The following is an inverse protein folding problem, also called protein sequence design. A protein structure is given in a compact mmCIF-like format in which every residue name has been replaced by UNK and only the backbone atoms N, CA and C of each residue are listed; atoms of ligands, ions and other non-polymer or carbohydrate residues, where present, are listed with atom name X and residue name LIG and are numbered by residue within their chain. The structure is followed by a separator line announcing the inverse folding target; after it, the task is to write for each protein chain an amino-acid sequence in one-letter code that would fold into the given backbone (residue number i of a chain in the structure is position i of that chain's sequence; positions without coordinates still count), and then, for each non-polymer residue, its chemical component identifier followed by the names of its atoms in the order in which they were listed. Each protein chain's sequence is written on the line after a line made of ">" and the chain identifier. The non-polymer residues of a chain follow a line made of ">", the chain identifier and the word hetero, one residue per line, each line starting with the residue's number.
data_IF_413515541504
#
_entry.id   IF_413515541504
#
_cell.length_a   1.000
_cell.length_b   1.000
_cell.length_c   1.000
_cell.angle_alpha   90.00
_cell.angle_beta   90.00
_cell.angle_gamma   90.00
#
_symmetry.space_group_name_H-M   'P 1'
#
loop_
_entity.id
_entity.type
_entity.pdbx_description
1 polymer ?
#
# COMPACT_ATOMS: atom_id res chain seq x y z
N UNK A 1 18.19 2.75 -2.11
CA UNK A 1 19.00 3.63 -1.27
C UNK A 1 20.29 4.41 -1.73
N UNK A 2 21.20 4.09 -2.99
CA UNK A 2 22.23 4.59 -2.92
C UNK A 2 22.08 6.18 -2.97
N UNK A 3 21.09 6.47 -3.70
CA UNK A 3 21.77 8.27 -3.79
C UNK A 3 21.39 8.56 -2.14
N UNK A 4 20.70 8.06 -1.68
CA UNK A 4 20.74 9.13 0.10
C UNK A 4 22.12 8.59 0.80
N UNK A 5 22.57 7.57 0.70
CA UNK A 5 24.07 7.21 1.28
C UNK A 5 24.88 7.84 0.48
N UNK A 6 25.00 8.43 -0.93
CA UNK A 6 25.52 9.45 -1.48
C UNK A 6 26.01 10.96 -1.03
N UNK A 7 24.78 11.67 -0.38
CA UNK A 7 24.96 12.78 0.41
C UNK A 7 24.35 13.00 1.90
N UNK A 8 23.94 11.65 2.42
CA UNK A 8 23.55 11.57 4.00
C UNK A 8 23.87 9.84 4.46
N UNK A 9 25.09 9.47 4.38
CA UNK A 9 25.40 7.76 4.71
C UNK A 9 24.79 7.64 6.32
N UNK A 10 25.06 8.82 7.18
CA UNK A 10 23.81 8.19 8.69
C UNK A 10 22.98 8.48 8.27
N UNK A 11 21.91 9.30 7.54
CA UNK A 11 20.71 9.28 7.51
C UNK A 11 20.14 7.36 6.65
N UNK A 12 20.62 7.66 5.34
CA UNK A 12 20.69 5.99 4.86
C UNK A 12 20.58 4.94 5.81
N UNK A 13 21.61 4.82 6.80
CA UNK A 13 21.91 3.69 7.93
C UNK A 13 20.81 3.69 8.67
N UNK A 14 20.29 5.23 9.56
CA UNK A 14 18.74 5.04 10.53
C UNK A 14 18.04 5.25 9.72
N UNK A 15 17.54 4.95 8.26
CA UNK A 15 16.72 4.61 7.68
C UNK A 15 15.86 3.65 7.52
N UNK A 16 17.12 2.64 7.41
CA UNK A 16 16.96 1.13 7.38
C UNK A 16 16.96 0.56 8.64
N UNK A 17 17.55 1.04 9.56
CA UNK A 17 17.55 0.30 10.73
C UNK A 17 16.51 0.71 11.59
N UNK A 18 16.08 2.60 11.68
CA UNK A 18 15.22 2.93 12.87
C UNK A 18 13.60 3.08 11.78
N UNK A 19 13.92 3.08 10.57
CA UNK A 19 12.30 3.39 9.86
C UNK A 19 12.18 2.01 9.61
N UNK A 20 12.81 1.52 8.56
CA UNK A 20 11.88 0.54 7.89
C UNK A 20 12.26 -1.03 9.23
N UNK A 21 13.52 -0.97 9.75
CA UNK A 21 13.79 -2.84 10.24
C UNK A 21 12.54 -2.55 11.58
N UNK A 22 12.83 -1.99 12.20
CA UNK A 22 12.27 -1.36 13.91
C UNK A 22 10.38 -1.67 13.16
N UNK A 23 9.95 -1.30 12.12
CA UNK A 23 8.28 -1.02 12.02
C UNK A 23 7.78 -2.01 10.90
N UNK A 24 8.92 -2.76 10.20
CA UNK A 24 8.34 -3.75 9.83
C UNK A 24 8.38 -5.22 9.84
N UNK A 25 9.75 -5.36 11.19
CA UNK A 25 9.94 -6.67 11.82
C UNK A 25 9.13 -6.54 13.42
N UNK A 26 8.24 -5.90 13.42
CA UNK A 26 7.08 -5.98 14.62
C UNK A 26 6.31 -7.21 13.96
N UNK A 27 6.20 -8.12 15.34
CA UNK A 27 4.68 -9.15 14.75
C UNK A 27 3.41 -9.11 15.35
N UNK A 28 3.40 -8.09 15.60
CA UNK A 28 1.82 -8.02 16.29
C UNK A 28 0.87 -7.94 15.05
N UNK A 29 1.41 -7.86 13.94
CA UNK A 29 0.41 -7.76 12.67
C UNK A 29 0.79 -8.66 11.66
N UNK A 30 0.17 -9.36 11.15
CA UNK A 30 0.25 -10.09 9.79
C UNK A 30 0.52 -9.26 8.59
N UNK A 31 1.51 -9.40 7.87
CA UNK A 31 2.01 -8.98 6.33
C UNK A 31 0.68 -8.24 5.87
N UNK A 32 -0.60 -9.47 5.31
CA UNK A 32 -1.55 -9.12 4.68
C UNK A 32 -2.64 -7.69 5.18
N UNK A 33 -1.94 -7.68 7.04
CA UNK A 33 -2.67 -6.54 7.24
C UNK A 33 -2.30 -5.14 7.42
N UNK A 34 -0.58 -5.47 7.58
CA UNK A 34 -0.04 -4.26 6.97
C UNK A 34 -0.09 -3.82 5.48
N UNK A 35 0.00 -4.55 4.64
CA UNK A 35 -0.46 -3.86 3.03
C UNK A 35 -1.58 -3.22 3.22
N UNK A 36 -2.78 -4.36 3.59
CA UNK A 36 -4.40 -3.89 3.56
C UNK A 36 -4.20 -2.14 4.16
N UNK A 37 -3.55 -1.96 5.49
CA UNK A 37 -3.40 -0.85 5.86
C UNK A 37 -2.93 0.39 5.41
N UNK A 38 -1.58 -0.16 4.30
CA UNK A 38 -0.73 0.56 3.29
C UNK A 38 -1.62 0.91 1.95
N UNK A 39 -2.94 -0.08 1.88
CA UNK A 39 -3.79 0.43 0.77
C UNK A 39 -4.37 1.96 0.87
N UNK A 40 -4.69 1.56 2.13
CA UNK A 40 -6.22 2.47 2.86
C UNK A 40 -5.47 3.92 2.55
N UNK A 41 -4.35 4.18 3.22
CA UNK A 41 -3.44 5.65 3.62
C UNK A 41 -3.26 5.60 2.22
N UNK A 42 -3.05 5.18 1.02
CA UNK A 42 -2.29 5.69 -0.35
C UNK A 42 -3.72 5.53 -1.32
N UNK A 43 -5.06 5.25 -0.94
CA UNK A 43 -6.09 5.74 -1.45
C UNK A 43 -6.36 6.82 -0.84
N UNK A 44 -6.27 7.27 0.34
CA UNK A 44 -6.61 8.54 0.92
C UNK A 44 -6.09 9.59 0.44
N UNK A 45 -4.68 9.63 0.37
CA UNK A 45 -3.35 10.38 -0.24
C UNK A 45 -3.49 10.85 -1.41
N UNK A 46 -4.26 9.60 -2.37
CA UNK A 46 -4.53 9.67 -3.81
C UNK A 46 -3.10 9.41 -4.89
N UNK A 47 -1.98 8.51 -3.91
CA UNK A 47 -1.08 8.09 -4.63
C UNK A 47 -1.60 6.49 -5.08
N UNK A 48 -2.59 7.14 -6.51
CA UNK A 48 -2.89 5.91 -7.38
C UNK A 48 -1.80 4.68 -8.19
N UNK A 49 -0.43 5.26 -8.34
CA UNK A 49 0.21 4.29 -8.99
C UNK A 49 1.06 2.83 -7.60
N UNK A 50 1.37 3.92 -6.87
CA UNK A 50 1.62 2.78 -4.86
C UNK A 50 0.36 1.93 -4.76
N UNK A 51 -1.12 2.99 -4.93
CA UNK A 51 -1.97 2.25 -4.32
C UNK A 51 -2.05 1.12 -5.58
N UNK A 52 -1.99 0.92 -6.81
CA UNK A 52 -1.89 -0.38 -7.47
C UNK A 52 -0.83 -1.40 -6.79
N UNK A 53 0.10 -1.05 -7.30
CA UNK A 53 1.28 -1.95 -6.68
C UNK A 53 1.03 -2.73 -5.26
N UNK A 54 0.81 -2.09 -4.22
CA UNK A 54 0.24 -2.60 -3.07
C UNK A 54 -0.86 -3.22 -3.07
N UNK A 55 -2.22 -2.88 -4.22
CA UNK A 55 -3.02 -3.47 -3.97
C UNK A 55 -2.87 -5.03 -5.03
N UNK A 56 -1.78 -5.28 -5.61
CA UNK A 56 -1.23 -6.45 -6.11
C UNK A 56 -0.98 -7.25 -5.25
N UNK A 57 0.13 -6.41 -4.14
CA UNK A 57 0.48 -7.07 -3.35
C UNK A 57 -0.20 -7.54 -2.51
N UNK A 58 -1.36 -6.78 -1.68
CA UNK A 58 -2.42 -7.94 -0.73
C UNK A 58 -3.29 -9.14 -1.41
N UNK A 59 -3.29 -9.23 -2.55
CA UNK A 59 -3.56 -10.33 -3.80
C UNK A 59 -2.93 -11.73 -3.96
N UNK A 60 -1.54 -11.08 -4.26
CA UNK A 60 -0.44 -11.69 -4.08
C UNK A 60 -0.32 -13.15 -2.73
N UNK A 61 -0.53 -12.42 -1.88
CA UNK A 61 -0.37 -12.49 -0.24
C UNK A 61 -1.61 -13.31 -0.03
N UNK A 62 -2.75 -13.41 -0.89
CA UNK A 62 -4.01 -14.02 -0.65
C UNK A 62 -5.16 -13.26 -0.17
N UNK A 63 -4.95 -11.80 0.20
CA UNK A 63 -6.05 -11.11 0.38
C UNK A 63 -7.25 -11.15 -0.80
N UNK A 64 -8.04 -11.88 -0.38
CA UNK A 64 -9.29 -11.48 -1.15
C UNK A 64 -9.73 -10.26 -1.71
N UNK A 65 -10.58 -10.31 -3.10
CA UNK A 65 -11.23 -9.16 -3.60
C UNK A 65 -11.97 -8.30 -2.57
N UNK A 66 -12.76 -9.01 -2.03
CA UNK A 66 -13.67 -8.28 -1.21
C UNK A 66 -13.32 -7.77 -0.03
N UNK A 67 -11.88 -8.64 0.93
CA UNK A 67 -11.26 -7.78 1.59
C UNK A 67 -11.09 -6.38 1.23
N UNK A 68 -9.94 -6.93 0.06
CA UNK A 68 -9.22 -5.40 -0.94
C UNK A 68 -10.49 -4.41 -0.61
N UNK A 69 -11.87 -4.17 -1.14
CA UNK A 69 -12.77 -3.46 -1.29
C UNK A 69 -13.28 -3.02 -0.07
N UNK A 70 -13.83 -3.52 0.95
CA UNK A 70 -13.52 -3.26 2.53
C UNK A 70 -13.13 -2.64 3.08
N UNK A 71 -11.70 -3.02 2.55
CA UNK A 71 -10.18 -2.01 3.23
C UNK A 71 -10.43 -0.54 3.07
N UNK A 72 -10.66 -0.47 1.19
CA UNK A 72 -10.90 1.09 0.38
C UNK A 72 -12.05 1.79 0.48
N UNK A 73 -12.98 0.80 1.29
CA UNK A 73 -14.63 1.83 1.64
C UNK A 73 -14.21 2.93 2.76
N UNK A 74 -13.32 2.81 3.32
CA UNK A 74 -12.96 2.99 4.76
C UNK A 74 -12.35 4.43 4.55
N UNK A 75 -11.53 4.73 3.10
CA UNK A 75 -10.96 5.58 2.77
C UNK A 75 -11.48 6.44 1.91
N UNK A 76 -12.80 5.85 1.31
CA UNK A 76 -13.74 6.10 0.37
C UNK A 76 -14.39 7.66 1.12
N UNK A 77 -14.90 7.09 2.47
CA UNK A 77 -16.09 8.05 3.57
C UNK A 77 -15.38 9.22 3.71
N UNK A 78 -14.02 9.21 3.07
CA UNK A 78 -13.45 10.73 3.38
C UNK A 78 -13.37 11.46 2.17
N UNK A 79 -13.60 10.59 1.47
CA UNK A 79 -12.67 11.33 0.04
C UNK A 79 -13.94 11.67 -1.22
N UNK A 80 -13.62 13.46 -1.39
CA UNK A 80 -14.36 13.37 -2.36
C UNK A 80 -14.85 12.50 -4.16
N UNK A 81 -16.01 13.12 -4.24
CA UNK A 81 -16.15 11.55 -5.47
C UNK A 81 -15.21 11.73 -6.73
N UNK A 82 -14.70 12.43 -6.87
CA UNK A 82 -14.08 12.87 -8.24
C UNK A 82 -12.88 11.91 -8.15
N UNK A 83 -11.89 12.20 -6.81
CA UNK A 83 -10.89 11.02 -6.35
C UNK A 83 -11.24 9.49 -6.33
N UNK A 84 -12.02 9.44 -5.45
CA UNK A 84 -13.42 8.12 -4.87
C UNK A 84 -13.09 7.73 -6.35
N UNK A 85 -13.61 7.82 -7.49
CA UNK A 85 -13.51 7.08 -8.45
C UNK A 85 -12.59 6.71 -9.21
N UNK A 86 -11.27 7.32 -8.75
CA UNK A 86 -10.04 6.73 -9.51
C UNK A 86 -9.19 5.99 -8.63
N UNK A 87 -9.56 5.81 -7.01
CA UNK A 87 -9.40 5.09 -6.37
C UNK A 87 -9.94 3.38 -7.03
N UNK A 88 -11.15 3.75 -6.93
CA UNK A 88 -11.99 2.37 -7.30
C UNK A 88 -11.32 1.75 -8.88
N UNK A 89 -11.27 2.61 -9.89
CA UNK A 89 -10.70 2.31 -11.48
C UNK A 89 -9.24 1.44 -10.65
N UNK A 90 -8.44 2.24 -9.96
CA UNK A 90 -6.87 1.43 -9.66
C UNK A 90 -7.21 0.04 -9.11
N UNK A 91 -8.12 -0.14 -7.71
CA UNK A 91 -8.46 -1.48 -7.33
C UNK A 91 -9.33 -2.48 -8.75
N UNK A 92 -9.61 -1.77 -9.31
CA UNK A 92 -10.36 -2.57 -10.37
C UNK A 92 -9.02 -3.48 -11.55
N UNK A 93 -8.48 -2.25 -11.77
CA UNK A 93 -7.39 -2.92 -12.71
C UNK A 93 -6.19 -3.79 -11.84
N UNK A 94 -6.31 -4.06 -10.67
CA UNK A 94 -5.62 -4.45 -9.53
C UNK A 94 -5.94 -5.91 -9.45
N UNK A 95 -7.23 -6.16 -9.51
CA UNK A 95 -8.14 -7.18 -9.23
C UNK A 95 -8.00 -7.66 -10.37
N UNK A 96 -8.68 -7.17 -12.07
CA UNK A 96 -8.21 -7.65 -13.68
C UNK A 96 -6.64 -8.18 -13.78
N UNK A 97 -6.12 -7.41 -13.55
CA UNK A 97 -4.64 -7.71 -14.13
C UNK A 97 -4.16 -9.25 -13.05
N UNK A 98 -4.06 -9.13 -11.46
CA UNK A 98 -4.21 -10.89 -10.92
C UNK A 98 -4.92 -11.60 -11.28
N UNK A 99 -6.32 -11.46 -11.91
CA UNK A 99 -6.97 -12.76 -12.56
C UNK A 99 -6.32 -13.22 -13.56
N UNK A 100 -5.31 -12.86 -14.32
CA UNK A 100 -5.02 -13.05 -15.59
C UNK A 100 -3.29 -14.00 -15.21
N UNK A 101 -2.76 -13.77 -13.95
CA UNK A 101 -1.67 -14.56 -13.86
C UNK A 101 -1.99 -15.69 -13.01
#
# INVERSE_FOLDING_TARGET
>A
MSRVKEFAPELSDAMLVEGYGKVLSRDNIDVRMRELCVVVILALKHRLRQLLSHALGCLRLGVTEDQLRVAVSFALKETPPQKANLVLITIQHAVDSASKS
#
